data_IF_009241952305
#
_entry.id   IF_009241952305
#
_cell.length_a   1.000
_cell.length_b   1.000
_cell.length_c   1.000
_cell.angle_alpha   90.00
_cell.angle_beta   90.00
_cell.angle_gamma   90.00
#
_symmetry.space_group_name_H-M   'P 1'
#
loop_
_entity.id
_entity.type
_entity.pdbx_description
1 polymer ?
#
# COMPACT_ATOMS: atom_id res chain seq x y z
N UNK A 1 -2.81 19.16 7.07
CA UNK A 1 -3.42 18.13 5.42
C UNK A 1 -3.10 16.84 6.73
N UNK A 2 -4.33 16.33 7.06
CA UNK A 2 -4.43 14.78 7.16
C UNK A 2 -3.61 13.99 6.39
N UNK A 3 -3.45 12.83 7.04
CA UNK A 3 -2.87 11.40 5.70
C UNK A 3 -3.61 11.38 4.55
N UNK A 4 -5.07 11.32 5.35
CA UNK A 4 -6.43 10.81 3.92
C UNK A 4 -6.72 11.76 3.10
N UNK A 5 -6.16 13.29 3.21
CA UNK A 5 -6.05 14.36 2.30
C UNK A 5 -4.98 14.59 1.48
N UNK A 6 -3.63 13.80 1.78
CA UNK A 6 -2.36 13.73 1.28
C UNK A 6 -2.68 12.46 0.29
N UNK A 7 -3.03 11.60 0.92
CA UNK A 7 -3.33 10.06 0.21
C UNK A 7 -4.13 10.90 -1.50
N UNK A 8 -5.62 11.01 -0.92
CA UNK A 8 -6.36 11.64 -2.53
C UNK A 8 -5.78 12.60 -3.33
N UNK A 9 -5.24 12.80 -2.88
CA UNK A 9 -4.07 14.34 -3.68
C UNK A 9 -2.66 13.22 -4.54
N UNK A 10 -2.79 12.30 -4.09
CA UNK A 10 -1.55 11.41 -4.54
C UNK A 10 -1.79 10.48 -5.03
N UNK A 11 -2.71 9.51 -5.12
CA UNK A 11 -3.43 8.35 -5.56
C UNK A 11 -5.00 8.85 -6.16
N UNK A 12 -4.80 9.47 -7.11
CA UNK A 12 -5.99 10.02 -7.46
C UNK A 12 -6.83 8.71 -8.36
N UNK A 13 -6.55 7.68 -8.70
CA UNK A 13 -7.48 6.70 -9.33
C UNK A 13 -7.88 5.58 -8.15
N UNK A 14 -7.50 6.06 -6.94
CA UNK A 14 -7.51 5.33 -5.66
C UNK A 14 -7.95 5.85 -5.07
N UNK A 15 -8.70 7.11 -4.52
CA UNK A 15 -9.11 8.18 -3.57
C UNK A 15 -9.55 7.05 -2.26
N UNK A 16 -9.38 7.27 -0.99
CA UNK A 16 -9.82 6.75 0.05
C UNK A 16 -10.34 8.03 1.20
N UNK A 17 -11.23 7.23 2.02
CA UNK A 17 -12.06 8.30 2.92
C UNK A 17 -11.24 7.82 4.67
N UNK A 18 -12.00 8.63 5.65
CA UNK A 18 -11.29 8.97 6.78
C UNK A 18 -11.86 7.59 7.37
N UNK A 19 -13.33 7.05 7.52
CA UNK A 19 -13.97 6.09 7.80
C UNK A 19 -13.31 4.64 7.28
N UNK A 20 -12.65 4.50 6.03
CA UNK A 20 -11.91 3.55 5.24
C UNK A 20 -10.50 3.37 5.82
N UNK A 21 -10.17 3.84 5.85
CA UNK A 21 -8.54 4.08 6.62
C UNK A 21 -8.83 3.83 7.99
N UNK A 22 -9.36 4.66 8.78
CA UNK A 22 -10.05 4.05 9.88
C UNK A 22 -10.18 2.10 9.96
N UNK A 23 -10.96 2.03 9.67
CA UNK A 23 -11.75 0.72 9.19
C UNK A 23 -10.45 -0.30 8.94
N UNK A 24 -10.10 0.23 7.61
CA UNK A 24 -9.22 -0.96 7.25
C UNK A 24 -7.49 -0.81 7.43
N UNK A 25 -6.92 0.07 8.02
CA UNK A 25 -5.59 0.22 8.46
C UNK A 25 -5.50 0.01 9.58
N UNK A 26 -6.49 1.41 10.50
CA UNK A 26 -5.98 1.58 12.01
C UNK A 26 -6.60 0.42 13.40
N UNK A 27 -7.65 -0.14 12.35
CA UNK A 27 -8.37 -1.22 13.23
C UNK A 27 -8.09 -2.46 12.50
N UNK A 28 -7.31 -2.68 11.58
CA UNK A 28 -6.50 -4.08 11.56
C UNK A 28 -6.08 -4.62 12.45
N UNK A 29 -6.15 -6.28 12.59
CA UNK A 29 -5.63 -6.92 13.62
C UNK A 29 -3.81 -7.01 13.80
N UNK A 30 -3.38 -6.51 12.48
CA UNK A 30 -2.39 -6.90 12.22
C UNK A 30 -1.42 -5.42 12.02
N UNK A 31 -2.52 -4.36 12.74
CA UNK A 31 -1.85 -3.05 12.81
C UNK A 31 -0.80 -2.57 13.61
N UNK A 32 0.71 -2.20 13.19
CA UNK A 32 1.31 -2.18 13.98
C UNK A 32 1.87 -0.57 13.57
N UNK A 33 2.29 0.42 14.62
CA UNK A 33 2.04 1.91 14.27
C UNK A 33 3.44 2.05 13.93
N UNK A 34 4.76 1.11 14.22
CA UNK A 34 6.16 1.13 13.93
C UNK A 34 6.15 0.89 12.09
N UNK A 35 5.29 -0.01 11.31
CA UNK A 35 5.27 -0.04 10.47
C UNK A 35 4.60 1.35 9.04
N UNK A 36 3.67 2.21 9.57
CA UNK A 36 3.44 3.53 9.36
C UNK A 36 4.25 4.13 9.55
N UNK A 37 5.32 4.36 8.46
CA UNK A 37 5.85 5.51 8.03
C UNK A 37 5.15 6.80 7.35
N UNK A 38 5.29 8.14 8.02
CA UNK A 38 4.34 9.14 7.74
C UNK A 38 5.58 10.28 7.88
N UNK A 39 5.65 11.17 6.37
CA UNK A 39 6.51 12.21 6.07
C UNK A 39 5.57 13.12 6.28
N UNK A 40 6.38 14.10 7.39
CA UNK A 40 5.72 15.54 7.67
C UNK A 40 6.67 16.70 7.37
N UNK A 41 6.30 18.01 6.59
CA UNK A 41 6.73 18.85 6.51
C UNK A 41 5.30 19.85 6.59
N UNK A 42 6.54 20.96 7.39
CA UNK A 42 6.01 22.55 7.63
C UNK A 42 3.99 22.25 8.15
N UNK A 43 4.56 20.57 9.36
CA UNK A 43 3.18 20.66 10.12
C UNK A 43 2.22 19.96 9.41
N UNK A 44 2.62 19.72 7.86
CA UNK A 44 2.05 18.85 6.72
C UNK A 44 2.33 17.52 6.47
N UNK A 45 1.55 16.41 6.57
CA UNK A 45 1.73 15.07 5.61
C UNK A 45 2.04 15.08 4.39
N UNK A 46 3.06 15.04 3.80
CA UNK A 46 3.84 14.83 2.45
C UNK A 46 4.15 14.07 2.23
N UNK A 47 3.87 12.22 2.71
CA UNK A 47 4.45 10.94 2.09
C UNK A 47 4.12 9.91 3.07
N UNK A 48 3.42 8.75 2.86
CA UNK A 48 3.42 7.55 3.46
C UNK A 48 3.96 6.26 2.91
N UNK A 49 3.93 5.67 3.74
CA UNK A 49 4.30 4.05 3.11
C UNK A 49 4.21 3.19 4.38
N UNK A 50 3.43 2.33 4.36
CA UNK A 50 2.67 1.29 5.42
C UNK A 50 3.14 -0.19 4.96
N UNK A 51 4.53 -0.54 6.04
CA UNK A 51 4.63 -2.11 5.95
C UNK A 51 3.79 -2.77 7.12
N UNK A 52 3.56 -3.96 6.68
CA UNK A 52 2.21 -4.81 7.37
C UNK A 52 2.60 -6.51 7.16
N UNK A 53 2.49 -7.32 8.47
CA UNK A 53 3.46 -8.25 8.56
C UNK A 53 1.65 -8.74 9.55
N UNK A 54 1.46 -10.53 9.33
CA UNK A 54 0.62 -10.88 10.33
C UNK A 54 0.85 -10.99 11.41
N UNK A 55 0.11 -10.62 12.20
CA UNK A 55 0.13 -11.60 14.25
C UNK A 55 -1.05 -11.60 14.56
N UNK A 56 -1.98 -11.74 13.44
CA UNK A 56 -3.09 -12.90 13.97
C UNK A 56 -3.41 -13.52 12.26
N UNK A 57 -3.62 -14.98 12.52
CA UNK A 57 -4.26 -15.98 11.19
C UNK A 57 -5.23 -15.29 10.04
N UNK A 58 -5.05 -15.25 8.91
CA UNK A 58 -6.12 -15.01 8.68
C UNK A 58 -7.85 -15.79 8.51
N UNK A 59 -7.23 -16.72 8.62
CA UNK A 59 -8.66 -17.63 8.74
C UNK A 59 -7.65 -18.86 9.98
N UNK A 60 -9.16 -19.44 10.66
CA UNK A 60 -8.78 -20.86 11.58
C UNK A 60 -8.21 -21.62 10.69
N UNK A 61 -6.74 -22.54 11.64
CA UNK A 61 -5.67 -23.16 10.96
C UNK A 61 -4.65 -22.65 9.79
N UNK A 62 -4.63 -21.31 9.80
CA UNK A 62 -3.64 -20.61 8.75
C UNK A 62 -2.57 -20.50 9.38
N UNK A 63 -1.14 -20.18 8.94
CA UNK A 63 -0.08 -19.25 9.93
C UNK A 63 -0.22 -18.38 9.43
N UNK A 64 0.93 -17.62 10.34
CA UNK A 64 1.29 -16.07 10.12
C UNK A 64 1.72 -15.75 8.26
N UNK A 65 2.11 -16.61 7.77
CA UNK A 65 3.14 -16.61 6.54
C UNK A 65 4.66 -15.51 7.12
N UNK A 66 5.05 -16.47 8.19
CA UNK A 66 6.07 -15.97 8.91
C UNK A 66 7.63 -15.01 7.93
N UNK A 67 7.19 -15.62 6.61
CA UNK A 67 8.57 -14.89 5.81
C UNK A 67 8.00 -14.15 4.78
N UNK A 68 6.75 -13.58 5.42
CA UNK A 68 6.37 -12.69 4.53
C UNK A 68 5.49 -11.35 4.84
N UNK A 69 6.04 -9.96 3.94
CA UNK A 69 5.46 -8.33 4.44
C UNK A 69 4.90 -8.08 3.62
N UNK A 70 4.04 -7.55 3.66
CA UNK A 70 3.94 -6.56 2.71
C UNK A 70 3.55 -4.52 2.50
N UNK A 71 3.79 -4.33 1.58
CA UNK A 71 3.64 -2.85 1.41
C UNK A 71 2.36 -2.40 0.86
N UNK A 72 1.35 -2.16 1.90
CA UNK A 72 -0.26 -2.40 0.67
C UNK A 72 -0.82 -0.83 -0.11
N UNK A 73 0.47 0.60 0.33
CA UNK A 73 0.04 1.10 0.07
C UNK A 73 1.75 2.48 0.14
N UNK A 74 1.92 2.99 -0.63
CA UNK A 74 2.81 4.21 -0.40
C UNK A 74 2.02 5.37 -1.66
N UNK A 75 2.47 6.81 -0.66
CA UNK A 75 2.39 7.87 -1.81
C UNK A 75 3.18 8.83 -0.97
N UNK A 76 3.57 9.91 -1.99
CA UNK A 76 4.14 10.93 -2.01
C UNK A 76 3.49 11.98 -2.26
N UNK A 77 3.23 13.43 -1.91
CA UNK A 77 2.53 14.30 -2.47
C UNK A 77 2.86 14.92 -3.46
N UNK A 78 2.30 15.59 -4.38
CA UNK A 78 2.87 15.85 -5.73
C UNK A 78 3.91 17.13 -6.12
N UNK A 79 3.78 17.77 -4.91
CA UNK A 79 5.15 18.92 -5.25
C UNK A 79 6.37 18.43 -4.50
N UNK A 80 6.25 17.35 -3.37
CA UNK A 80 7.59 16.52 -2.91
C UNK A 80 8.15 15.51 -3.69
N UNK A 81 7.57 15.29 -4.72
CA UNK A 81 7.94 14.00 -5.56
C UNK A 81 9.18 14.53 -6.50
N UNK A 82 10.22 13.47 -7.10
CA UNK A 82 11.82 13.54 -7.41
C UNK A 82 12.56 14.25 -6.42
N UNK A 83 12.36 13.94 -5.44
CA UNK A 83 13.30 14.54 -4.58
C UNK A 83 14.03 13.59 -3.44
N UNK A 84 13.62 11.81 -3.24
CA UNK A 84 13.96 11.00 -2.80
C UNK A 84 13.29 10.66 -2.04
N UNK A 85 12.29 11.46 -1.67
CA UNK A 85 11.40 11.21 -0.37
C UNK A 85 10.60 10.22 -0.57
N UNK A 86 9.82 9.20 -1.32
CA UNK A 86 9.25 8.04 -1.82
C UNK A 86 10.59 7.24 -1.59
N UNK A 87 11.29 6.96 -2.16
CA UNK A 87 12.66 5.71 -2.22
C UNK A 87 12.96 5.80 -0.49
N UNK A 88 13.09 6.75 0.08
CA UNK A 88 13.45 6.85 1.84
C UNK A 88 12.18 5.97 2.43
N UNK A 89 10.71 6.48 1.99
CA UNK A 89 9.75 6.06 2.67
C UNK A 89 9.59 4.36 2.62
N UNK A 90 10.07 3.97 1.32
CA UNK A 90 9.92 2.72 0.98
C UNK A 90 10.74 1.73 1.38
N UNK A 91 12.14 1.81 1.51
CA UNK A 91 13.25 1.79 1.94
C UNK A 91 12.96 1.58 3.51
N UNK A 92 12.08 2.41 4.44
CA UNK A 92 12.11 2.45 5.94
C UNK A 92 10.90 1.15 6.20
N UNK A 93 9.76 1.21 4.93
CA UNK A 93 8.97 0.27 5.49
C UNK A 93 9.64 -0.90 5.10
N UNK A 94 10.58 -1.34 3.86
CA UNK A 94 11.01 -3.02 3.72
C UNK A 94 11.94 -2.53 5.41
N UNK A 95 13.25 -2.06 5.60
CA UNK A 95 13.69 -2.41 6.51
C UNK A 95 12.67 -2.82 8.09
N UNK A 96 11.45 -1.80 8.30
CA UNK A 96 10.71 -2.10 9.13
C UNK A 96 10.35 -4.31 9.25
N UNK A 97 9.86 -4.23 8.13
CA UNK A 97 9.52 -6.23 7.73
C UNK A 97 11.00 -6.50 8.00
N UNK A 98 11.94 -6.47 7.19
CA UNK A 98 13.51 -6.90 7.17
C UNK A 98 13.69 -7.10 9.08
N UNK A 99 13.57 -6.18 9.85
CA UNK A 99 13.79 -6.27 11.49
C UNK A 99 12.89 -7.08 11.87
N UNK A 100 11.78 -7.06 11.36
CA UNK A 100 10.33 -7.83 12.23
C UNK A 100 10.98 -9.61 11.37
N UNK A 101 11.97 -9.94 10.43
CA UNK A 101 12.12 -11.12 10.40
C UNK A 101 11.69 -11.42 8.26
N UNK A 102 10.99 -10.47 8.15
CA UNK A 102 10.55 -10.61 6.90
C UNK A 102 11.39 -10.79 5.51
N UNK A 103 11.46 -12.04 4.64
CA UNK A 103 12.21 -12.12 3.81
C UNK A 103 11.66 -11.90 2.51
N UNK A 104 10.47 -11.97 2.04
CA UNK A 104 9.83 -11.69 1.22
C UNK A 104 8.61 -10.48 1.54
N UNK A 105 9.12 -9.57 0.87
CA UNK A 105 8.06 -8.35 0.43
C UNK A 105 7.01 -8.18 -0.83
N UNK A 106 6.03 -8.43 -0.39
CA UNK A 106 4.92 -8.09 -1.79
C UNK A 106 4.41 -6.60 -1.77
N UNK A 107 4.06 -5.86 -2.89
CA UNK A 107 3.25 -4.84 -3.05
C UNK A 107 2.27 -4.66 -3.36
N UNK A 108 1.41 -4.48 -2.79
CA UNK A 108 -0.67 -4.22 -2.76
C UNK A 108 -1.36 -5.68 -2.37
N UNK A 109 -0.80 -6.78 -2.48
CA UNK A 109 -1.66 -7.70 -2.38
C UNK A 109 -1.93 -7.86 -0.96
N UNK A 110 -1.67 -7.60 0.04
CA UNK A 110 -2.19 -7.67 1.65
C UNK A 110 -4.14 -8.51 1.03
N UNK A 111 -4.07 -9.17 1.85
CA UNK A 111 -5.41 -9.31 2.62
C UNK A 111 -5.15 -9.38 4.29
N UNK A 112 -6.90 -9.17 5.11
CA UNK A 112 -7.74 -9.08 4.64
C UNK A 112 -8.24 -7.90 3.83
N UNK A 113 -7.12 -6.97 3.76
CA UNK A 113 -7.67 -5.12 3.43
C UNK A 113 -6.83 -4.72 2.04
N UNK A 114 -7.50 -5.08 1.15
CA UNK A 114 -6.98 -4.93 -0.15
C UNK A 114 -7.05 -3.34 -0.78
N UNK A 115 -6.02 -3.16 -0.93
CA UNK A 115 -6.27 -1.77 -1.14
C UNK A 115 -5.91 -1.33 -3.02
N UNK A 116 -4.99 -1.96 -3.08
CA UNK A 116 -4.69 -1.98 -4.48
C UNK A 116 -4.31 -2.91 -5.35
N UNK A 117 -4.99 -3.27 -6.47
CA UNK A 117 -4.65 -4.53 -7.52
C UNK A 117 -3.21 -4.51 -7.44
N UNK A 118 -2.31 -4.10 -7.73
CA UNK A 118 -0.62 -3.92 -7.75
C UNK A 118 -0.02 -2.50 -8.40
N UNK A 119 0.91 -2.67 -8.55
CA UNK A 119 1.75 -1.19 -9.50
C UNK A 119 1.48 -1.29 -10.77
N UNK A 120 0.28 -0.15 -11.05
CA UNK A 120 -0.02 0.55 -11.88
C UNK A 120 0.83 1.27 -12.89
N UNK A 121 1.17 0.57 -13.97
CA UNK A 121 2.45 1.47 -15.16
C UNK A 121 1.51 2.81 -15.52
N UNK A 122 0.91 2.46 -15.99
CA UNK A 122 0.01 3.53 -16.99
C UNK A 122 -0.45 4.57 -15.74
N UNK A 123 -1.22 3.67 -14.70
CA UNK A 123 -2.06 5.24 -13.85
C UNK A 123 -0.66 5.37 -12.73
N UNK A 124 0.31 4.94 -12.49
CA UNK A 124 1.29 5.66 -11.44
C UNK A 124 2.77 4.95 -11.97
N UNK A 125 3.24 5.74 -13.08
CA UNK A 125 4.72 5.20 -13.57
C UNK A 125 5.10 5.60 -12.89
N UNK A 126 5.57 6.95 -12.05
CA UNK A 126 6.79 7.19 -11.08
C UNK A 126 6.88 6.13 -10.33
N UNK A 127 5.64 5.75 -9.31
CA UNK A 127 5.61 4.34 -8.38
C UNK A 127 6.46 3.13 -8.53
N UNK A 128 5.43 3.00 -9.76
CA UNK A 128 6.05 1.72 -10.36
C UNK A 128 7.38 1.78 -10.80
N UNK A 129 8.19 3.05 -11.75
CA UNK A 129 9.74 2.55 -11.34
C UNK A 129 10.35 2.72 -10.15
N UNK A 130 9.63 3.92 -9.11
CA UNK A 130 10.13 3.59 -7.54
C UNK A 130 10.58 1.66 -7.31
N UNK A 131 9.28 1.38 -7.29
CA UNK A 131 9.52 -0.24 -7.13
C UNK A 131 10.68 -0.94 -7.58
N UNK A 132 10.88 -0.73 -9.12
CA UNK A 132 11.84 -1.25 -9.61
C UNK A 132 13.04 -1.17 -9.12
N UNK A 133 13.28 0.35 -8.92
CA UNK A 133 14.50 0.79 -8.47
C UNK A 133 14.81 0.23 -7.06
N UNK A 134 14.16 -0.10 -6.06
CA UNK A 134 14.11 -0.65 -4.85
C UNK A 134 14.09 -2.12 -4.98
N UNK A 135 14.12 -2.72 -6.23
CA UNK A 135 14.35 -4.31 -6.31
C UNK A 135 12.70 -4.78 -6.35
N UNK A 136 11.48 -4.54 -6.53
CA UNK A 136 10.92 -5.56 -6.17
C UNK A 136 10.70 -5.60 -7.65
N UNK A 137 10.40 -7.24 -8.34
CA UNK A 137 10.05 -7.76 -9.35
C UNK A 137 8.21 -8.19 -9.70
N UNK A 138 7.91 -7.79 -11.21
CA UNK A 138 6.71 -7.94 -11.14
C UNK A 138 6.66 -9.66 -11.50
N UNK A 139 5.41 -10.30 -10.68
CA UNK A 139 5.47 -11.59 -11.06
C UNK A 139 4.44 -11.80 -11.32
N UNK A 140 2.97 -10.76 -11.83
CA UNK A 140 2.10 -10.99 -12.77
C UNK A 140 1.36 -9.93 -12.75
N UNK A 141 0.47 -10.01 -13.76
CA UNK A 141 -0.32 -9.11 -14.29
C UNK A 141 -2.05 -9.12 -14.11
N UNK A 142 -2.36 -8.72 -12.96
CA UNK A 142 -3.97 -8.81 -12.86
C UNK A 142 -4.91 -8.25 -13.99
N UNK A 143 -6.10 -8.59 -13.55
CA UNK A 143 -6.91 -8.31 -14.98
C UNK A 143 -8.23 -8.04 -14.32
N UNK A 144 -8.39 -5.95 -14.22
CA UNK A 144 -9.60 -5.79 -13.82
C UNK A 144 -10.94 -6.09 -14.82
N UNK A 145 -12.43 -6.79 -14.54
CA UNK A 145 -13.20 -7.11 -14.98
C UNK A 145 -14.22 -6.04 -14.76
N UNK A 146 -14.72 -5.47 -15.92
CA UNK A 146 -16.23 -4.81 -15.44
C UNK A 146 -16.76 -5.09 -16.59
N UNK A 147 -18.64 -5.00 -16.39
CA UNK A 147 -19.55 -4.85 -16.92
C UNK A 147 -20.95 -4.69 -16.44
N UNK A 148 -21.31 -3.58 -17.29
CA UNK A 148 -22.44 -2.70 -16.89
C UNK A 148 -23.66 -3.84 -16.65
N UNK A 149 -24.60 -4.09 -15.69
CA UNK A 149 -25.52 -4.97 -15.34
C UNK A 149 -26.76 -4.42 -15.97
N UNK A 150 -26.84 -2.88 -15.97
CA UNK A 150 -28.30 -2.21 -16.58
C UNK A 150 -28.33 -2.71 -18.17
N UNK A 151 -30.05 -3.21 -17.88
CA UNK A 151 -29.78 -3.74 -19.20
C UNK A 151 -29.48 -5.21 -19.63
N UNK A 152 -28.54 -5.99 -18.81
CA UNK A 152 -28.12 -7.13 -18.69
C UNK A 152 -29.31 -8.55 -18.55
N UNK A 153 -29.59 -9.22 -19.12
CA UNK A 153 -31.01 -10.20 -19.43
C UNK A 153 -29.93 -11.55 -19.19
N UNK A 154 -30.29 -12.46 -18.62
CA UNK A 154 -29.53 -14.12 -18.40
C UNK A 154 -30.29 -14.98 -19.86
N UNK A 155 -29.38 -15.63 -20.28
CA UNK A 155 -30.34 -16.12 -21.28
C UNK A 155 -30.79 -17.04 -21.33
#
# INVERSE_FOLDING_TARGET
>A
MSLVEAWNRSLTADPTTAGWFRDCVLLDPNFDPDGLRVAVADGQVVGCAYGVRRLTPLAPGTDLEPESGWIPFFFVAPEQRGRGLGRRLVDEAVTFLTAQGRVKVDFASYTPNYVLPGADPETYPEGFRLLQAAGFQTLYSPVAMDRSLVGYVTP
#
